data_IF_459024405531
#
_entry.id   IF_459024405531
#
_cell.length_a   1.000
_cell.length_b   1.000
_cell.length_c   1.000
_cell.angle_alpha   90.00
_cell.angle_beta   90.00
_cell.angle_gamma   90.00
#
_symmetry.space_group_name_H-M   'P 1'
#
loop_
_entity.id
_entity.type
_entity.pdbx_description
1 polymer ?
#
# COMPACT_ATOMS: atom_id res chain seq x y z
N UNK A 1 -38.93 -0.51 8.01
CA UNK A 1 -38.59 -2.18 8.74
C UNK A 1 -36.92 -2.26 8.35
N UNK A 2 -36.58 -2.10 9.45
CA UNK A 2 -35.25 -2.25 9.84
C UNK A 2 -34.79 -4.06 10.29
N UNK A 3 -34.86 -5.27 9.49
CA UNK A 3 -34.97 -6.53 9.76
C UNK A 3 -33.12 -6.39 10.77
N UNK A 4 -33.75 -7.09 12.19
CA UNK A 4 -32.64 -7.15 12.94
C UNK A 4 -31.80 -8.61 12.37
N UNK A 5 -30.84 -8.30 12.39
CA UNK A 5 -29.83 -9.59 11.96
C UNK A 5 -29.36 -10.47 13.02
N UNK A 6 -30.30 -11.80 12.40
CA UNK A 6 -29.86 -12.51 13.23
C UNK A 6 -28.70 -13.32 13.72
N UNK A 7 -28.33 -13.72 14.98
CA UNK A 7 -26.65 -13.97 15.85
C UNK A 7 -25.98 -14.38 14.43
N UNK A 8 -26.79 -15.69 13.79
CA UNK A 8 -26.49 -16.50 12.75
C UNK A 8 -25.88 -15.82 11.69
N UNK A 9 -26.21 -14.53 11.12
CA UNK A 9 -25.64 -14.12 10.48
C UNK A 9 -24.51 -13.30 10.81
N UNK A 10 -24.31 -12.69 12.04
CA UNK A 10 -23.30 -12.01 12.43
C UNK A 10 -22.43 -12.53 12.48
N UNK A 11 -22.46 -14.32 13.06
CA UNK A 11 -21.13 -14.52 13.07
C UNK A 11 -20.92 -14.89 11.66
N UNK A 12 -21.59 -15.35 10.48
CA UNK A 12 -21.34 -15.68 9.13
C UNK A 12 -20.51 -14.71 8.92
N UNK A 13 -21.00 -13.43 9.32
CA UNK A 13 -20.25 -12.26 8.45
C UNK A 13 -18.78 -11.78 9.59
N UNK A 14 -18.62 -12.37 10.38
CA UNK A 14 -17.05 -12.10 11.16
C UNK A 14 -16.59 -13.38 10.76
N UNK A 15 -16.83 -14.78 10.43
CA UNK A 15 -15.94 -15.43 9.91
C UNK A 15 -15.20 -14.67 8.18
N UNK A 16 -16.61 -14.37 7.65
CA UNK A 16 -16.32 -13.55 6.25
C UNK A 16 -15.06 -12.76 6.62
N UNK A 17 -15.15 -12.02 7.33
CA UNK A 17 -14.30 -11.33 8.04
C UNK A 17 -12.91 -11.67 8.29
N UNK A 18 -12.52 -12.58 8.95
CA UNK A 18 -11.34 -13.46 9.12
C UNK A 18 -10.70 -13.96 7.88
N UNK A 19 -11.71 -14.53 6.88
CA UNK A 19 -11.41 -14.90 5.50
C UNK A 19 -10.96 -13.90 4.73
N UNK A 20 -11.62 -12.71 4.86
CA UNK A 20 -11.15 -11.42 3.72
C UNK A 20 -9.81 -11.06 4.78
N UNK A 21 -9.55 -10.90 5.85
CA UNK A 21 -8.25 -10.85 6.38
C UNK A 21 -7.14 -11.41 6.09
N UNK A 22 -7.39 -12.43 6.29
CA UNK A 22 -6.34 -13.25 5.81
C UNK A 22 -5.99 -13.22 4.22
N UNK A 23 -6.67 -12.82 3.62
CA UNK A 23 -6.26 -12.64 1.97
C UNK A 23 -5.78 -11.42 1.97
N UNK A 24 -5.50 -10.32 2.61
CA UNK A 24 -4.78 -9.16 3.32
C UNK A 24 -3.48 -9.86 3.34
N UNK A 25 -3.66 -10.45 4.53
CA UNK A 25 -2.23 -11.00 5.07
C UNK A 25 -1.07 -11.59 4.10
N UNK A 26 -1.78 -12.92 3.68
CA UNK A 26 -1.08 -13.67 2.64
C UNK A 26 -0.59 -12.89 1.44
N UNK A 27 -1.20 -12.02 1.22
CA UNK A 27 -1.05 -10.98 -0.04
C UNK A 27 0.25 -10.51 0.02
N UNK A 28 0.12 -9.83 1.34
CA UNK A 28 1.52 -8.62 1.38
C UNK A 28 2.74 -9.55 1.81
N UNK A 29 2.39 -10.41 2.50
CA UNK A 29 3.45 -11.52 3.09
C UNK A 29 4.19 -11.81 1.61
N UNK A 30 3.73 -12.74 0.74
CA UNK A 30 3.96 -12.92 -0.61
C UNK A 30 4.57 -12.14 -1.10
N UNK A 31 4.20 -10.53 -1.28
CA UNK A 31 4.68 -9.54 -2.03
C UNK A 31 5.73 -9.09 -0.95
N UNK A 32 5.52 -8.72 0.14
CA UNK A 32 7.30 -8.61 0.82
C UNK A 32 8.44 -10.05 0.35
N UNK A 33 7.85 -11.17 0.45
CA UNK A 33 8.97 -11.99 0.34
C UNK A 33 9.55 -11.72 -1.09
N UNK A 34 8.83 -11.42 -2.35
CA UNK A 34 9.28 -10.78 -3.03
C UNK A 34 10.09 -10.21 -3.31
N UNK A 35 9.86 -8.75 -2.80
CA UNK A 35 10.25 -7.91 -2.45
C UNK A 35 11.94 -7.72 -2.19
N UNK A 36 12.11 -8.16 -0.99
CA UNK A 36 13.42 -8.30 0.12
C UNK A 36 14.10 -9.51 -0.90
N UNK A 37 13.69 -10.09 -2.03
CA UNK A 37 14.38 -10.88 -3.10
C UNK A 37 14.86 -10.41 -3.74
N UNK A 38 14.71 -9.64 -4.69
CA UNK A 38 14.57 -8.25 -5.21
C UNK A 38 15.83 -8.24 -6.28
N UNK A 39 17.10 -8.39 -4.91
CA UNK A 39 18.79 -8.16 -5.16
C UNK A 39 19.35 -8.98 -5.96
N UNK A 40 18.88 -10.75 -5.71
CA UNK A 40 18.99 -12.12 -5.93
C UNK A 40 18.51 -12.12 -7.16
N UNK A 41 17.25 -11.04 -7.62
CA UNK A 41 16.86 -11.06 -9.30
C UNK A 41 16.77 -10.76 -9.91
N UNK A 42 17.71 -9.57 -9.66
CA UNK A 42 18.80 -8.63 -10.76
C UNK A 42 19.84 -9.29 -11.05
N UNK A 43 20.52 -10.23 -10.05
CA UNK A 43 21.55 -11.28 -10.67
C UNK A 43 21.17 -12.11 -11.43
N UNK A 44 20.14 -12.89 -11.48
CA UNK A 44 19.47 -14.06 -11.84
C UNK A 44 19.09 -13.89 -13.20
N UNK A 45 18.59 -12.42 -13.45
CA UNK A 45 17.93 -12.16 -14.71
C UNK A 45 19.02 -10.90 -15.22
N UNK A 46 19.89 -10.63 -15.04
CA UNK A 46 21.03 -9.65 -14.98
C UNK A 46 20.18 -8.85 -15.46
N UNK A 47 19.20 -8.30 -14.94
CA UNK A 47 18.75 -6.90 -16.06
C UNK A 47 18.50 -5.27 -15.53
N UNK A 48 18.64 -4.19 -15.73
CA UNK A 48 18.75 -2.71 -15.43
C UNK A 48 18.13 -2.50 -14.66
N UNK A 49 18.13 -1.20 -13.73
CA UNK A 49 16.67 -0.62 -12.65
C UNK A 49 16.06 -0.24 -13.52
N UNK A 50 16.21 0.29 -14.85
CA UNK A 50 15.33 0.41 -15.89
C UNK A 50 13.99 -0.65 -16.11
N UNK A 51 14.77 -1.82 -16.81
CA UNK A 51 13.99 -3.07 -17.22
C UNK A 51 13.35 -3.44 -15.64
N UNK A 52 13.69 -3.19 -14.75
CA UNK A 52 12.83 -3.89 -13.83
C UNK A 52 12.02 -2.99 -13.29
N UNK A 53 11.80 -1.46 -13.93
CA UNK A 53 10.82 -0.38 -13.70
C UNK A 53 9.72 -0.64 -14.91
N UNK A 54 10.52 -0.74 -16.33
CA UNK A 54 9.41 -1.54 -17.18
C UNK A 54 8.65 -2.36 -16.53
N UNK A 55 8.32 -3.40 -15.79
CA UNK A 55 7.54 -4.21 -15.36
C UNK A 55 6.52 -3.31 -13.99
N UNK A 56 6.91 -2.65 -13.09
CA UNK A 56 6.29 -2.25 -12.33
C UNK A 56 5.57 -1.52 -13.01
N UNK A 57 5.97 -0.32 -13.95
CA UNK A 57 4.68 0.82 -14.94
C UNK A 57 3.53 -0.35 -15.71
N UNK A 58 4.04 -1.39 -16.12
CA UNK A 58 2.91 -2.48 -17.19
C UNK A 58 2.08 -2.94 -16.32
N UNK A 59 2.96 -3.08 -14.53
CA UNK A 59 1.84 -3.74 -13.91
C UNK A 59 0.88 -2.68 -13.25
N UNK A 60 1.47 -1.36 -13.06
CA UNK A 60 0.83 -0.25 -12.77
C UNK A 60 -0.58 -0.02 -13.20
N UNK A 61 -0.28 0.07 -14.67
CA UNK A 61 -0.90 0.30 -16.06
C UNK A 61 -2.17 -0.73 -16.24
N UNK A 62 -1.89 -1.71 -15.85
CA UNK A 62 -3.10 -3.14 -15.69
C UNK A 62 -3.94 -2.85 -14.79
N UNK A 63 -2.77 -2.82 -13.47
CA UNK A 63 -3.81 -2.47 -12.43
C UNK A 63 -4.98 -1.34 -12.10
N UNK A 64 -4.46 -0.34 -12.51
CA UNK A 64 -5.99 0.97 -12.65
C UNK A 64 -6.53 0.29 -13.43
N UNK A 65 -6.15 0.47 -15.00
CA UNK A 65 -7.18 -0.58 -16.03
C UNK A 65 -8.09 -1.58 -15.38
N UNK A 66 -7.60 -2.47 -14.88
CA UNK A 66 -8.39 -3.67 -14.66
C UNK A 66 -9.53 -3.23 -13.48
N UNK A 67 -8.45 -2.37 -11.95
CA UNK A 67 -9.66 -2.03 -10.95
C UNK A 67 -10.67 -1.52 -12.03
N UNK A 68 -10.91 -0.42 -12.37
CA UNK A 68 -11.69 0.40 -13.31
C UNK A 68 -12.88 -0.49 -14.17
N UNK A 69 -12.30 -1.98 -14.96
CA UNK A 69 -13.24 -2.81 -15.48
C UNK A 69 -13.73 -3.33 -14.31
N UNK A 70 -12.91 -4.11 -13.09
CA UNK A 70 -13.27 -5.13 -12.29
C UNK A 70 -15.10 -4.36 -11.34
N UNK A 71 -14.75 -2.82 -11.05
CA UNK A 71 -15.59 -2.41 -10.69
C UNK A 71 -17.40 -2.06 -11.44
N UNK A 72 -17.20 -2.13 -12.63
CA UNK A 72 -17.94 -1.50 -13.77
C UNK A 72 -18.97 -3.21 -14.10
N UNK A 73 -17.60 -4.07 -14.67
CA UNK A 73 -18.04 -4.95 -15.11
C UNK A 73 -17.87 -6.34 -14.16
N UNK A 74 -16.85 -6.71 -13.80
CA UNK A 74 -16.59 -8.13 -13.37
C UNK A 74 -17.84 -8.11 -11.59
N UNK A 75 -17.25 -7.49 -11.18
CA UNK A 75 -18.33 -7.44 -9.71
C UNK A 75 -19.69 -7.71 -9.80
N UNK A 76 -20.47 -6.55 -10.72
CA UNK A 76 -21.69 -6.90 -10.63
C UNK A 76 -22.13 -8.12 -11.21
N UNK A 77 -21.77 -8.90 -12.03
CA UNK A 77 -21.71 -10.23 -12.22
C UNK A 77 -21.11 -10.91 -11.83
N UNK A 78 -20.28 -11.52 -11.20
CA UNK A 78 -19.18 -12.30 -10.33
C UNK A 78 -19.81 -12.26 -9.16
N UNK A 79 -20.07 -11.08 -7.91
CA UNK A 79 -19.81 -10.84 -6.58
C UNK A 79 -17.89 -10.87 -6.30
N UNK A 80 -18.06 -10.37 -5.13
CA UNK A 80 -17.39 -10.16 -4.89
C UNK A 80 -16.01 -11.25 -4.39
N UNK A 81 -16.56 -11.95 -3.63
CA UNK A 81 -15.98 -13.02 -3.29
C UNK A 81 -15.12 -14.07 -4.79
N UNK A 82 -16.09 -13.91 -5.96
CA UNK A 82 -15.51 -14.98 -6.77
C UNK A 82 -14.37 -13.78 -7.96
N UNK A 83 -14.77 -12.67 -7.80
CA UNK A 83 -13.37 -11.80 -8.33
C UNK A 83 -12.17 -12.24 -7.19
N UNK A 84 -12.45 -11.71 -6.50
CA UNK A 84 -11.10 -12.08 -5.30
C UNK A 84 -11.08 -13.68 -5.46
N UNK A 85 -11.57 -14.65 -5.02
CA UNK A 85 -10.77 -15.81 -5.90
C UNK A 85 -10.05 -16.13 -6.86
N UNK A 86 -10.66 -14.93 -8.02
CA UNK A 86 -10.11 -15.37 -9.59
C UNK A 86 -8.81 -14.52 -9.52
N UNK A 87 -8.81 -13.41 -8.85
CA UNK A 87 -7.52 -12.70 -8.98
C UNK A 87 -6.66 -13.30 -8.27
N UNK A 88 -6.70 -14.36 -6.85
CA UNK A 88 -5.85 -15.01 -6.07
C UNK A 88 -5.61 -15.89 -6.91
N UNK A 89 -6.17 -16.77 -6.85
CA UNK A 89 -5.33 -17.52 -8.08
C UNK A 89 -4.58 -17.48 -9.06
N UNK A 90 -4.82 -16.35 -9.43
CA UNK A 90 -3.89 -15.62 -10.81
C UNK A 90 -2.29 -15.34 -10.43
N UNK A 91 -2.87 -14.85 -8.85
CA UNK A 91 -1.56 -14.10 -8.12
C UNK A 91 -0.50 -15.30 -6.84
N UNK A 92 -1.20 -16.49 -6.76
CA UNK A 92 -0.51 -17.09 -5.92
C UNK A 92 0.88 -17.79 -6.08
N UNK A 93 1.22 -17.87 -7.08
CA UNK A 93 2.32 -18.43 -7.98
C UNK A 93 3.07 -17.23 -8.82
N UNK A 94 2.67 -16.17 -9.19
CA UNK A 94 3.55 -14.95 -10.19
C UNK A 94 5.07 -15.10 -9.55
N UNK A 95 5.04 -14.15 -7.95
CA UNK A 95 6.80 -14.74 -7.23
C UNK A 95 7.00 -15.41 -7.54
N UNK A 96 6.87 -16.81 -7.43
CA UNK A 96 7.34 -18.15 -7.59
C UNK A 96 7.80 -18.31 -9.22
N UNK A 97 7.13 -18.21 -9.99
CA UNK A 97 7.01 -18.43 -11.59
C UNK A 97 8.50 -17.24 -12.08
N UNK A 98 8.72 -16.06 -11.60
CA UNK A 98 9.38 -15.15 -11.63
C UNK A 98 10.83 -15.46 -11.73
N UNK A 99 10.77 -16.13 -10.39
CA UNK A 99 12.31 -16.59 -9.60
C UNK A 99 12.70 -18.46 -10.54
N UNK A 100 11.76 -18.95 -10.54
CA UNK A 100 11.57 -20.33 -11.21
C UNK A 100 12.41 -20.16 -12.73
N UNK A 101 11.64 -19.14 -13.73
CA UNK A 101 12.33 -19.35 -15.11
C UNK A 101 13.20 -17.89 -15.39
N UNK A 102 13.14 -17.53 -14.26
CA UNK A 102 14.32 -16.16 -14.24
C UNK A 102 14.76 -15.74 -16.21
N UNK A 103 13.87 -15.01 -16.67
CA UNK A 103 13.93 -14.45 -17.50
C UNK A 103 13.16 -13.14 -17.48
N UNK A 104 14.17 -11.83 -18.54
CA UNK A 104 13.42 -10.93 -18.61
C UNK A 104 11.95 -10.62 -19.54
N UNK A 105 11.64 -11.60 -20.48
CA UNK A 105 10.38 -11.76 -20.92
C UNK A 105 9.59 -12.44 -20.04
N UNK A 106 9.18 -13.57 -19.68
CA UNK A 106 8.36 -13.49 -18.55
C UNK A 106 8.71 -12.96 -17.70
N UNK A 107 9.28 -12.31 -16.65
CA UNK A 107 9.04 -11.13 -15.75
C UNK A 107 8.22 -10.07 -16.12
N UNK A 108 8.05 -9.69 -17.51
CA UNK A 108 7.25 -8.61 -17.84
C UNK A 108 6.18 -9.29 -18.13
N UNK A 109 5.85 -10.32 -18.69
CA UNK A 109 4.63 -10.60 -19.01
C UNK A 109 3.83 -11.07 -17.94
N UNK A 110 4.66 -11.99 -16.53
CA UNK A 110 4.23 -12.06 -15.33
C UNK A 110 3.77 -10.84 -14.54
N UNK A 111 4.56 -9.66 -14.65
CA UNK A 111 4.49 -8.33 -13.89
C UNK A 111 2.85 -7.91 -14.59
N UNK A 112 2.63 -8.09 -16.16
CA UNK A 112 1.77 -7.80 -16.47
C UNK A 112 0.52 -8.61 -16.01
N UNK A 113 0.50 -9.73 -15.87
CA UNK A 113 -0.17 -10.57 -14.93
C UNK A 113 -0.70 -10.18 -13.83
N UNK A 114 0.26 -9.82 -12.45
CA UNK A 114 0.15 -10.04 -11.41
C UNK A 114 -0.82 -8.15 -11.69
N UNK A 115 -0.71 -7.33 -12.33
CA UNK A 115 -1.06 -5.78 -12.65
C UNK A 115 -2.71 -5.95 -12.77
N UNK A 116 -2.93 -7.14 -13.52
CA UNK A 116 -4.52 -7.67 -13.91
C UNK A 116 -4.80 -8.47 -12.61
N UNK A 117 -3.99 -9.22 -11.69
CA UNK A 117 -4.92 -9.95 -10.46
C UNK A 117 -5.28 -8.62 -9.51
N UNK A 118 -4.15 -8.11 -9.29
CA UNK A 118 -4.07 -6.93 -8.25
C UNK A 118 -5.36 -5.77 -8.35
N UNK A 119 -5.67 -5.53 -9.61
CA UNK A 119 -6.66 -4.52 -10.40
C UNK A 119 -8.11 -5.58 -10.21
N UNK A 120 -8.21 -6.38 -9.79
CA UNK A 120 -9.10 -7.23 -9.54
C UNK A 120 -9.52 -7.50 -8.58
N UNK A 121 -8.54 -7.71 -7.58
CA UNK A 121 -8.51 -7.47 -5.99
C UNK A 121 -9.15 -6.32 -5.56
N UNK A 122 -8.04 -5.56 -5.78
CA UNK A 122 -8.37 -4.02 -4.61
C UNK A 122 -9.57 -3.82 -4.73
N UNK A 123 -10.51 -3.48 -5.46
CA UNK A 123 -12.34 -2.89 -4.82
C UNK A 123 -13.10 -4.02 -4.56
N UNK A 124 -12.43 -5.18 -4.98
CA UNK A 124 -13.39 -6.07 -4.09
C UNK A 124 -13.35 -6.38 -2.42
N UNK A 125 -11.44 -6.68 -1.82
CA UNK A 125 -11.83 -6.62 -1.12
C UNK A 125 -11.78 -5.75 0.07
N UNK A 126 -11.66 -4.14 -0.16
CA UNK A 126 -12.23 -2.81 0.36
C UNK A 126 -13.96 -3.18 0.40
N UNK A 127 -13.91 -3.52 -0.55
CA UNK A 127 -15.81 -3.54 -0.37
C UNK A 127 -16.33 -4.67 0.30
N UNK A 128 -15.76 -5.70 0.38
CA UNK A 128 -15.98 -6.74 1.27
C UNK A 128 -16.00 -6.49 2.81
N UNK A 129 -14.36 -5.83 3.12
CA UNK A 129 -14.54 -4.75 4.31
C UNK A 129 -15.65 -3.93 5.03
N UNK A 130 -15.93 -3.07 3.90
CA UNK A 130 -16.81 -2.13 4.20
C UNK A 130 -18.12 -2.84 4.20
N UNK A 131 -18.75 -3.44 3.23
CA UNK A 131 -20.37 -4.54 3.78
C UNK A 131 -20.03 -4.90 5.09
N UNK A 132 -19.35 -5.73 5.39
CA UNK A 132 -18.96 -6.17 6.66
C UNK A 132 -19.20 -5.50 7.70
N UNK A 133 -18.78 -4.34 8.00
CA UNK A 133 -19.05 -2.95 8.95
C UNK A 133 -19.72 -2.25 9.11
N UNK A 134 -20.59 -1.87 7.81
CA UNK A 134 -21.51 -1.85 7.61
C UNK A 134 -23.10 -2.32 8.67
N UNK A 135 -22.90 -3.80 8.30
CA UNK A 135 -23.52 -5.09 8.51
C UNK A 135 -23.30 -4.76 10.22
N UNK A 136 -22.02 -5.24 10.39
CA UNK A 136 -22.07 -5.83 11.91
C UNK A 136 -21.97 -4.47 12.98
N UNK A 137 -22.06 -3.00 12.34
CA UNK A 137 -21.88 -1.88 12.55
C UNK A 137 -20.32 -1.53 13.59
N UNK A 138 -19.41 -2.59 13.09
CA UNK A 138 -18.01 -2.86 14.49
C UNK A 138 -17.19 -1.54 12.83
N UNK A 139 -16.22 -1.29 13.90
CA UNK A 139 -14.81 -0.58 12.74
C UNK A 139 -14.20 -1.68 12.63
N UNK A 140 -14.30 -1.87 11.45
CA UNK A 140 -13.19 -3.42 10.59
C UNK A 140 -11.93 -2.70 10.14
N UNK A 141 -12.29 -1.44 9.19
CA UNK A 141 -11.13 -0.81 8.24
C UNK A 141 -10.14 -1.14 9.08
N UNK A 142 -9.63 -0.50 9.77
CA UNK A 142 -8.11 -0.65 10.96
C UNK A 142 -7.54 -1.75 10.96
N UNK A 143 -8.68 -2.81 11.80
CA UNK A 143 -7.85 -3.68 12.05
C UNK A 143 -7.52 -4.89 10.32
N UNK A 144 -8.60 -4.87 9.59
CA UNK A 144 -8.23 -4.92 8.09
C UNK A 144 -6.79 -4.52 7.85
N UNK A 145 -6.47 -3.34 7.93
CA UNK A 145 -5.55 -2.95 6.91
C UNK A 145 -3.84 -3.30 7.78
N UNK A 146 -4.45 -3.42 9.23
CA UNK A 146 -3.15 -3.94 9.62
C UNK A 146 -2.78 -5.33 9.51
N UNK A 147 -3.40 -6.03 8.46
CA UNK A 147 -2.84 -7.46 7.96
C UNK A 147 -1.83 -6.92 6.89
N UNK A 148 -1.84 -6.20 6.23
CA UNK A 148 -1.09 -5.76 5.22
C UNK A 148 0.38 -5.54 6.07
N UNK A 149 0.64 -4.92 7.10
CA UNK A 149 1.48 -4.27 7.43
C UNK A 149 1.73 -5.84 8.44
N UNK A 150 1.04 -6.69 8.63
CA UNK A 150 1.77 -7.89 9.57
C UNK A 150 2.29 -8.80 8.30
N UNK A 151 1.70 -8.83 7.25
CA UNK A 151 2.28 -9.38 6.20
C UNK A 151 3.45 -9.34 5.34
N UNK A 152 3.77 -7.84 5.45
CA UNK A 152 5.00 -7.42 5.37
C UNK A 152 6.21 -7.45 6.52
N UNK A 153 6.05 -7.71 7.57
CA UNK A 153 6.98 -8.17 8.84
C UNK A 153 6.99 -9.43 8.67
N UNK A 154 6.11 -10.26 8.71
CA UNK A 154 6.49 -11.74 8.43
C UNK A 154 7.24 -12.31 6.78
N UNK A 155 6.95 -11.52 5.68
CA UNK A 155 7.05 -11.91 4.66
C UNK A 155 8.60 -11.30 4.63
N UNK A 156 9.15 -10.26 5.07
CA UNK A 156 10.29 -9.93 5.20
C UNK A 156 10.95 -10.79 6.26
N UNK A 157 10.43 -11.14 7.53
CA UNK A 157 11.26 -11.67 8.71
C UNK A 157 11.72 -13.18 8.00
N UNK A 158 10.69 -14.06 7.13
CA UNK A 158 10.84 -15.45 6.32
C UNK A 158 11.92 -15.22 5.34
N UNK A 159 11.83 -13.81 4.44
CA UNK A 159 12.53 -14.21 3.34
C UNK A 159 14.55 -13.50 3.75
N UNK A 160 14.45 -13.16 5.26
CA UNK A 160 15.69 -12.61 5.65
C UNK A 160 16.33 -14.06 6.27
N UNK A 161 15.52 -14.77 6.91
CA UNK A 161 16.25 -15.67 7.48
C UNK A 161 16.61 -17.17 6.71
N UNK A 162 15.70 -16.59 5.47
CA UNK A 162 15.84 -17.78 4.01
C UNK A 162 17.36 -17.55 3.51
N UNK A 163 17.52 -16.35 3.23
CA UNK A 163 18.72 -15.52 2.48
C UNK A 163 19.84 -15.82 3.90
N UNK A 164 19.93 -15.83 5.16
CA UNK A 164 21.17 -15.92 6.17
C UNK A 164 20.95 -17.90 5.75
N UNK A 165 20.17 -18.53 5.47
CA UNK A 165 20.71 -20.11 5.29
C UNK A 165 20.87 -20.81 3.91
N UNK A 166 20.90 -19.46 2.97
CA UNK A 166 21.23 -19.99 1.74
C UNK A 166 20.22 -20.75 1.04
N UNK A 167 18.70 -20.41 1.25
CA UNK A 167 17.82 -20.81 1.16
C UNK A 167 17.02 -20.20 -0.46
N UNK A 168 17.14 -20.93 -1.65
CA UNK A 168 16.93 -20.53 -2.48
C UNK A 168 15.51 -19.75 -2.95
N UNK A 169 15.62 -18.33 -3.40
CA UNK A 169 14.31 -17.63 -3.69
C UNK A 169 13.30 -18.51 -4.14
N UNK A 170 13.37 -19.34 -4.60
CA UNK A 170 12.23 -20.38 -5.55
C UNK A 170 11.56 -20.91 -4.39
N UNK A 171 12.30 -21.45 -3.25
CA UNK A 171 11.76 -22.37 -2.32
C UNK A 171 10.66 -21.74 -1.45
N UNK A 172 10.94 -20.93 -1.19
CA UNK A 172 10.99 -19.41 -0.35
C UNK A 172 9.35 -18.75 -1.17
N UNK A 173 9.21 -18.11 -2.36
CA UNK A 173 8.27 -17.94 -2.80
C UNK A 173 7.49 -18.62 -3.37
N UNK A 174 7.75 -20.08 -3.51
CA UNK A 174 6.47 -21.27 -3.28
C UNK A 174 5.66 -21.17 -2.29
N UNK A 175 6.53 -21.15 -1.14
CA UNK A 175 5.97 -21.77 0.14
C UNK A 175 4.62 -20.65 0.38
N UNK A 176 5.18 -19.44 0.16
CA UNK A 176 4.56 -18.02 0.84
C UNK A 176 2.85 -17.91 -0.21
N UNK A 177 3.69 -18.54 -1.81
CA UNK A 177 2.24 -18.28 -2.80
C UNK A 177 1.66 -19.76 -2.29
N UNK A 178 1.96 -20.76 -1.85
CA UNK A 178 1.03 -21.57 -1.23
C UNK A 178 0.01 -21.08 -0.03
N UNK A 179 0.54 -20.23 0.62
CA UNK A 179 -0.56 -19.79 2.07
C UNK A 179 -1.48 -18.98 1.26
N UNK A 180 -1.11 -18.25 0.20
CA UNK A 180 -2.03 -17.38 -0.60
C UNK A 180 -3.34 -18.49 -1.43
N UNK A 181 -2.58 -19.49 -1.85
CA UNK A 181 -3.87 -20.79 -2.89
C UNK A 181 -4.28 -20.90 -1.43
N UNK A 182 -3.90 -21.91 -0.34
CA UNK A 182 -4.93 -22.37 0.36
C UNK A 182 -5.96 -21.17 1.34
N UNK A 183 -5.62 -20.32 1.66
CA UNK A 183 -6.26 -19.02 2.11
C UNK A 183 -7.04 -18.61 0.92
N UNK A 184 -7.13 -18.91 -0.60
CA UNK A 184 -7.78 -18.51 -1.43
C UNK A 184 -9.18 -19.49 -1.48
N UNK A 185 -8.56 -20.91 -1.49
CA UNK A 185 -9.34 -22.16 -1.21
C UNK A 185 -10.48 -22.28 0.17
N UNK A 186 -10.26 -21.18 1.61
CA UNK A 186 -10.75 -20.60 2.51
C UNK A 186 -12.16 -19.66 2.13
N UNK A 187 -11.77 -19.24 1.10
CA UNK A 187 -13.04 -17.88 0.54
C UNK A 187 -13.92 -18.59 -0.15
N UNK A 188 -13.54 -19.77 -0.40
CA UNK A 188 -14.67 -20.79 -1.55
C UNK A 188 -16.09 -21.17 -0.11
N UNK A 189 -15.68 -21.29 0.90
CA UNK A 189 -16.33 -22.08 2.33
C UNK A 189 -16.83 -20.57 3.02
N UNK A 190 -15.91 -19.72 3.18
CA UNK A 190 -15.94 -18.83 4.08
C UNK A 190 -16.09 -17.23 3.77
N UNK A 191 -15.89 -17.04 2.30
CA UNK A 191 -15.88 -15.76 1.62
C UNK A 191 -17.69 -15.09 1.55
N UNK A 192 -17.68 -13.74 1.63
CA UNK A 192 -19.11 -13.31 1.69
C UNK A 192 -19.70 -13.67 0.72
N UNK A 193 -20.97 -14.24 1.48
CA UNK A 193 -22.37 -14.71 0.52
C UNK A 193 -22.43 -13.46 -0.23
N UNK A 194 -23.09 -13.46 -1.86
CA UNK A 194 -23.41 -12.79 -2.64
C UNK A 194 -24.42 -12.15 -2.42
N UNK A 195 -25.45 -12.56 -1.21
CA UNK A 195 -26.56 -12.12 -0.77
C UNK A 195 -26.01 -10.34 -0.01
N UNK A 196 -25.49 -10.61 -0.04
CA UNK A 196 -24.86 -9.43 1.13
C UNK A 196 -23.96 -8.87 -0.30
N UNK A 197 -23.57 -8.66 -1.30
CA UNK A 197 -23.05 -7.77 -2.09
C UNK A 197 -24.07 -6.87 -2.05
N UNK A 198 -23.15 -5.53 -2.70
CA UNK A 198 -23.60 -4.10 -2.82
C UNK A 198 -24.63 -4.47 -4.15
N UNK A 199 -25.69 -4.38 -4.52
CA UNK A 199 -26.50 -3.88 -5.86
C UNK A 199 -26.34 -3.19 -6.49
N UNK A 200 -25.35 -3.09 -7.40
CA UNK A 200 -25.13 -1.74 -8.38
C UNK A 200 -25.60 -0.74 -8.21
N UNK A 201 -26.08 0.73 -7.65
CA UNK A 201 -26.18 1.66 -8.45
C UNK A 201 -25.48 2.49 -8.54
N UNK A 202 -24.98 2.31 -9.97
CA UNK A 202 -23.78 3.29 -10.64
C UNK A 202 -23.87 4.72 -10.50
N UNK A 203 -23.12 4.79 -9.10
CA UNK A 203 -23.04 6.32 -9.02
C UNK A 203 -22.95 6.95 -10.16
N UNK A 204 -23.39 8.22 -10.24
CA UNK A 204 -22.81 9.39 -11.28
C UNK A 204 -21.77 9.83 -11.30
N UNK A 205 -20.63 10.02 -12.48
CA UNK A 205 -19.58 10.18 -12.25
C UNK A 205 -19.56 11.87 -11.43
N UNK A 206 -19.06 12.29 -10.86
CA UNK A 206 -18.77 13.46 -10.01
C UNK A 206 -17.37 14.08 -10.11
N UNK A 207 -16.91 15.42 -10.92
CA UNK A 207 -15.54 15.49 -10.45
C UNK A 207 -14.93 15.94 -9.73
N UNK A 208 -13.83 16.18 -8.96
CA UNK A 208 -13.33 16.63 -7.36
C UNK A 208 -13.04 17.78 -8.07
N UNK A 209 -13.20 18.86 -7.35
CA UNK A 209 -12.56 20.53 -7.00
C UNK A 209 -11.50 20.10 -6.48
N UNK A 210 -10.67 21.27 -7.33
CA UNK A 210 -9.52 21.91 -6.90
C UNK A 210 -8.50 21.49 -5.21
N UNK A 211 -9.49 21.84 -4.68
CA UNK A 211 -8.89 21.40 -2.92
C UNK A 211 -9.10 20.12 -2.52
N UNK A 212 -9.73 18.60 -3.13
CA UNK A 212 -9.48 17.52 -3.51
C UNK A 212 -8.25 17.26 -4.22
N UNK A 213 -8.36 17.87 -5.35
CA UNK A 213 -7.31 17.21 -6.19
C UNK A 213 -5.86 17.34 -5.26
N UNK A 214 -5.80 18.55 -4.51
CA UNK A 214 -4.66 19.00 -4.10
C UNK A 214 -4.22 18.01 -2.56
N UNK A 215 -5.20 17.66 -2.06
CA UNK A 215 -5.15 16.75 -0.80
C UNK A 215 -5.14 15.75 -1.53
N UNK A 216 -5.52 15.30 -2.88
CA UNK A 216 -4.86 13.99 -3.35
C UNK A 216 -3.74 13.91 -4.03
N UNK A 217 -3.18 14.81 -3.99
CA UNK A 217 -1.73 15.38 -4.73
C UNK A 217 -0.82 15.21 -4.14
N UNK A 218 -1.06 15.70 -2.71
CA UNK A 218 -0.29 15.29 -1.70
C UNK A 218 0.26 13.60 -0.77
N UNK A 219 -1.30 13.07 -0.81
CA UNK A 219 -1.79 11.64 -0.64
C UNK A 219 -0.73 10.85 -1.58
N UNK A 220 -0.50 10.94 -3.19
CA UNK A 220 0.26 10.75 -4.06
C UNK A 220 1.60 10.44 -3.55
N UNK A 221 2.25 11.73 -3.46
CA UNK A 221 3.18 11.97 -3.15
C UNK A 221 3.94 10.79 -1.66
N UNK A 222 2.88 10.72 -0.64
CA UNK A 222 3.02 9.97 0.48
C UNK A 222 3.31 8.67 0.02
N UNK A 223 2.26 8.14 -0.88
CA UNK A 223 1.97 6.80 -1.19
C UNK A 223 3.32 6.60 -2.19
N UNK A 224 3.93 7.42 -2.94
CA UNK A 224 5.15 7.40 -3.48
C UNK A 224 6.12 6.80 -2.82
N UNK A 225 6.56 7.61 -1.77
CA UNK A 225 7.47 7.96 -0.95
C UNK A 225 7.68 6.13 -0.46
N UNK A 226 6.29 5.96 0.40
CA UNK A 226 6.35 4.73 0.82
C UNK A 226 6.37 3.60 0.09
N UNK A 227 5.92 3.92 -1.14
CA UNK A 227 6.53 2.09 -2.07
C UNK A 227 7.78 2.41 -2.58
N UNK A 228 8.68 3.85 -2.77
CA UNK A 228 10.00 3.77 -2.88
C UNK A 228 10.70 2.80 -1.61
N UNK A 229 10.34 3.01 -0.61
CA UNK A 229 11.34 2.48 0.69
C UNK A 229 10.63 1.13 0.32
N UNK A 230 9.60 0.78 0.61
CA UNK A 230 9.19 -0.85 0.71
C UNK A 230 10.21 -1.43 -0.72
N UNK A 231 10.05 -0.79 -2.27
CA UNK A 231 10.56 -1.39 -2.59
C UNK A 231 12.07 -1.64 -3.47
N UNK A 232 12.43 -0.34 -3.15
CA UNK A 232 13.87 -0.22 -3.76
C UNK A 232 15.05 -0.53 -2.88
N UNK A 233 14.59 -0.11 -1.08
CA UNK A 233 15.55 -0.25 -0.07
C UNK A 233 16.49 -1.59 -0.03
N UNK A 234 15.16 -2.38 -0.34
CA UNK A 234 16.26 -4.11 -0.27
C UNK A 234 17.38 -4.03 -1.38
N UNK A 235 17.18 -3.89 -2.47
CA UNK A 235 18.16 -3.56 -3.68
C UNK A 235 19.38 -2.62 -3.23
N UNK A 236 19.02 -1.17 -2.50
CA UNK A 236 20.14 0.02 -2.25
C UNK A 236 20.84 -0.64 -1.40
N UNK A 237 20.30 -1.16 0.04
CA UNK A 237 21.50 -1.68 0.53
C UNK A 237 22.19 -2.63 0.47
N UNK A 238 21.87 -3.63 -0.69
CA UNK A 238 22.85 -4.37 -1.23
C UNK A 238 24.15 -3.55 -1.99
N UNK A 239 23.72 -2.68 -2.76
CA UNK A 239 24.28 -2.55 -4.00
C UNK A 239 25.08 -1.68 -3.54
N UNK A 240 24.24 -0.57 -2.55
CA UNK A 240 24.98 0.96 -2.27
C UNK A 240 25.84 0.83 -1.01
N UNK A 241 25.31 -0.02 -0.29
CA UNK A 241 26.13 -0.30 1.14
C UNK A 241 26.50 -1.50 1.42
N UNK A 242 26.36 -2.23 0.74
CA UNK A 242 27.18 -3.57 0.69
C UNK A 242 26.66 -4.54 2.08
N UNK A 243 25.31 -4.39 2.34
CA UNK A 243 24.53 -4.88 3.16
C UNK A 243 24.72 -6.55 3.31
N UNK A 244 24.93 -7.24 4.44
CA UNK A 244 24.35 -8.56 4.21
C UNK A 244 23.22 -8.98 3.63
N UNK A 245 22.75 -10.18 3.06
CA UNK A 245 21.46 -10.44 2.08
C UNK A 245 20.81 -10.89 3.21
N UNK A 246 21.13 -11.09 4.39
CA UNK A 246 19.80 -11.59 5.66
C UNK A 246 19.78 -10.43 6.32
N UNK A 247 20.49 -9.13 6.22
CA UNK A 247 19.65 -7.92 6.97
C UNK A 247 18.70 -7.11 6.00
N UNK A 248 18.61 -7.72 4.69
CA UNK A 248 17.67 -7.00 3.77
C UNK A 248 16.55 -6.77 3.45
N UNK A 249 15.56 -7.59 4.70
CA UNK A 249 14.19 -8.16 4.96
C UNK A 249 14.05 -7.07 6.20
N UNK A 250 15.08 -6.38 6.88
CA UNK A 250 15.26 -5.82 8.25
C UNK A 250 14.96 -4.79 7.66
N UNK A 251 14.91 -3.62 6.70
CA UNK A 251 14.32 -2.08 6.82
C UNK A 251 12.70 -2.21 6.42
N UNK A 252 12.44 -3.15 5.43
CA UNK A 252 10.59 -3.49 5.00
C UNK A 252 10.15 -3.84 6.63
N UNK A 253 10.67 -4.41 7.37
CA UNK A 253 10.62 -4.81 9.04
C UNK A 253 10.56 -3.47 9.50
N UNK A 254 11.52 -2.88 9.56
CA UNK A 254 10.93 -1.78 10.14
C UNK A 254 10.14 -0.62 10.15
N UNK A 255 10.27 -0.52 8.62
CA UNK A 255 9.77 0.70 8.06
C UNK A 255 7.76 0.28 8.77
N UNK A 256 7.55 -0.92 8.41
CA UNK A 256 5.85 -1.54 8.78
C UNK A 256 5.81 -1.65 10.02
N UNK A 257 7.00 -2.02 11.57
CA UNK A 257 6.45 -1.76 12.50
C UNK A 257 6.58 -0.11 12.86
N UNK A 258 7.04 1.02 12.16
CA UNK A 258 6.80 2.31 12.37
C UNK A 258 5.65 2.62 12.23
N UNK A 259 4.83 2.13 11.54
CA UNK A 259 3.73 2.41 10.73
C UNK A 259 2.77 1.92 11.68
N UNK A 260 2.74 0.51 11.95
CA UNK A 260 1.68 0.09 13.18
C UNK A 260 1.74 0.51 14.32
N UNK A 261 2.80 0.83 14.95
CA UNK A 261 3.27 1.70 16.60
C UNK A 261 2.50 3.07 16.46
N UNK A 262 2.79 3.99 15.18
CA UNK A 262 1.82 5.30 14.67
C UNK A 262 0.60 5.07 14.63
N UNK A 263 0.09 3.91 14.11
CA UNK A 263 -1.16 3.43 13.96
C UNK A 263 -2.24 3.60 15.37
N UNK A 264 -1.48 2.83 15.94
CA UNK A 264 -1.88 2.36 17.28
C UNK A 264 -1.89 3.58 18.25
N UNK A 265 -1.27 4.44 18.18
CA UNK A 265 -0.94 5.89 18.96
C UNK A 265 -1.88 6.86 18.17
N UNK A 266 -1.79 6.88 17.10
CA UNK A 266 -2.21 8.17 16.14
C UNK A 266 -3.36 8.63 16.72
N UNK A 267 -4.99 8.44 17.39
CA UNK A 267 -5.69 9.06 18.19
C UNK A 267 -5.19 9.63 19.02
N UNK A 268 -3.97 9.42 20.09
CA UNK A 268 -3.52 9.74 20.97
C UNK A 268 -2.68 11.18 20.55
N UNK A 269 -1.58 10.62 19.77
CA UNK A 269 -1.15 11.80 18.92
C UNK A 269 -2.05 12.80 18.59
N UNK A 270 -2.97 12.54 18.00
CA UNK A 270 -3.81 13.82 16.96
C UNK A 270 -4.72 14.60 18.20
N UNK A 271 -4.74 14.07 19.41
CA UNK A 271 -5.40 14.12 20.23
C UNK A 271 -4.91 14.86 21.15
N UNK A 272 -3.28 15.03 21.27
CA UNK A 272 -2.38 15.60 22.15
C UNK A 272 -1.94 17.14 20.84
N UNK A 273 -1.29 16.50 19.99
CA UNK A 273 -0.88 17.91 19.32
C UNK A 273 -1.57 18.42 17.93
N UNK A 274 -2.88 18.25 17.68
CA UNK A 274 -3.41 18.66 16.60
C UNK A 274 -3.35 17.82 15.13
N UNK A 275 -4.12 18.22 14.53
CA UNK A 275 -3.47 17.65 13.18
C UNK A 275 -2.95 18.05 12.40
N UNK A 276 -2.76 19.64 12.56
CA UNK A 276 -2.31 20.48 11.84
C UNK A 276 -0.51 20.28 11.89
N UNK A 277 -0.58 19.86 13.19
CA UNK A 277 0.90 19.68 13.70
C UNK A 277 1.37 17.95 13.35
N UNK A 278 0.73 17.02 13.80
CA UNK A 278 0.87 15.88 13.52
C UNK A 278 0.46 15.05 11.81
N UNK A 279 0.13 16.36 11.17
CA UNK A 279 0.58 16.14 9.14
C UNK A 279 1.26 16.41 9.24
N UNK A 280 1.70 17.94 8.87
CA UNK A 280 2.91 18.60 8.08
C UNK A 280 4.17 18.21 8.92
N UNK A 281 4.46 18.53 10.22
CA UNK A 281 5.71 18.94 10.72
C UNK A 281 6.21 17.59 11.37
N UNK A 282 5.49 16.12 11.27
CA UNK A 282 5.94 14.68 11.56
C UNK A 282 6.33 14.60 10.11
N UNK A 283 5.91 14.75 9.14
CA UNK A 283 6.35 14.43 8.16
C UNK A 283 7.58 15.38 7.65
N UNK A 284 7.64 16.73 8.01
CA UNK A 284 9.18 17.46 7.70
C UNK A 284 9.94 16.57 8.54
N UNK A 285 9.86 16.22 10.10
CA UNK A 285 10.73 15.51 10.53
C UNK A 285 11.26 14.47 10.05
N UNK A 286 10.26 13.91 9.68
CA UNK A 286 10.63 12.39 9.21
C UNK A 286 11.41 12.39 8.33
N UNK A 287 10.99 13.49 7.07
CA UNK A 287 11.68 13.25 5.82
C UNK A 287 13.27 14.09 6.00
N UNK A 288 13.64 14.86 7.12
CA UNK A 288 14.97 15.24 7.55
C UNK A 288 15.59 14.51 7.76
N UNK A 289 15.09 13.54 9.02
CA UNK A 289 15.91 12.48 9.58
C UNK A 289 16.46 11.36 8.55
N UNK A 290 15.23 10.77 7.86
CA UNK A 290 15.74 10.24 6.33
C UNK A 290 16.29 10.82 5.48
N UNK A 291 16.64 12.21 5.34
CA UNK A 291 17.69 12.49 4.45
C UNK A 291 18.87 12.32 5.25
N UNK A 292 19.07 12.90 6.63
CA UNK A 292 20.16 12.97 7.38
C UNK A 292 20.94 11.62 7.69
N UNK A 293 20.12 10.37 7.51
CA UNK A 293 20.04 9.32 7.66
C UNK A 293 21.09 8.80 6.38
N UNK A 294 20.68 9.04 4.95
CA UNK A 294 21.00 8.87 3.83
C UNK A 294 22.50 9.09 3.84
N UNK A 295 22.49 10.34 4.22
CA UNK A 295 24.01 11.12 4.73
C UNK A 295 25.08 10.35 5.28
N UNK A 296 24.50 9.74 5.99
CA UNK A 296 25.38 9.31 7.29
C UNK A 296 25.91 7.88 6.42
N UNK A 297 25.35 7.43 5.59
CA UNK A 297 25.86 5.87 4.75
C UNK A 297 26.11 4.77 5.85
N UNK A 298 25.16 4.87 7.19
CA UNK A 298 25.36 4.29 8.34
C UNK A 298 24.53 3.07 7.87
N UNK A 299 24.23 2.10 7.93
CA UNK A 299 23.23 0.85 7.94
C UNK A 299 22.23 0.85 9.29
N UNK A 300 22.87 0.94 10.60
CA UNK A 300 22.30 0.87 11.53
C UNK A 300 20.99 2.28 11.69
N UNK A 301 21.70 3.54 11.68
CA UNK A 301 21.18 4.61 11.69
C UNK A 301 20.11 4.85 10.69
N UNK A 302 20.60 4.47 9.67
CA UNK A 302 19.17 4.27 8.36
C UNK A 302 18.18 3.12 8.49
N UNK A 303 18.63 1.86 9.33
CA UNK A 303 17.41 1.44 9.84
C UNK A 303 16.71 2.00 11.25
N UNK A 304 17.38 2.86 11.74
CA UNK A 304 16.76 3.56 13.13
C UNK A 304 15.59 4.44 12.34
N UNK A 305 16.51 5.65 11.06
CA UNK A 305 15.91 6.56 10.89
C UNK A 305 13.99 6.05 9.76
N UNK A 306 14.21 4.68 8.94
CA UNK A 306 13.51 4.08 8.62
C UNK A 306 12.04 3.59 9.62
N UNK A 307 12.53 3.44 10.53
CA UNK A 307 11.65 2.76 11.66
C UNK A 307 10.89 4.54 12.02
N UNK A 308 11.52 5.51 12.12
CA UNK A 308 10.67 6.43 12.65
C UNK A 308 10.39 7.41 11.79
N UNK A 309 10.99 7.32 9.98
CA UNK A 309 9.88 7.99 9.52
C UNK A 309 8.69 7.15 9.01
N UNK A 310 8.82 5.37 9.10
CA UNK A 310 7.20 4.84 8.90
C UNK A 310 6.18 5.37 10.06
N UNK A 311 6.98 5.37 11.10
CA UNK A 311 5.94 5.92 12.61
C UNK A 311 5.53 7.60 12.48
N UNK A 312 6.42 8.49 11.53
CA UNK A 312 6.07 9.59 11.79
C UNK A 312 5.16 9.87 9.91
N UNK A 313 5.19 9.39 9.33
CA UNK A 313 4.96 9.79 8.36
C UNK A 313 2.85 9.12 8.61
N UNK A 314 3.07 7.79 8.50
CA UNK A 314 1.96 6.84 8.79
C UNK A 314 -0.06 7.45 9.07
N UNK A 315 0.05 8.39 10.07
CA UNK A 315 -0.36 9.67 10.26
C UNK A 315 -0.81 10.72 9.75
N UNK A 316 0.15 10.70 8.28
CA UNK A 316 -0.56 11.68 7.65
C UNK A 316 -1.75 11.45 6.74
N UNK A 317 -1.48 10.27 6.22
CA UNK A 317 -2.35 9.82 4.91
C UNK A 317 -4.10 10.01 5.28
N UNK A 318 -4.15 9.32 6.83
CA UNK A 318 -6.05 9.63 7.50
C UNK A 318 -5.83 10.78 7.72
N UNK A 319 -5.06 11.75 7.85
CA UNK A 319 -5.47 13.43 8.02
C UNK A 319 -5.67 14.06 6.90
N UNK A 320 -5.38 14.07 5.71
CA UNK A 320 -5.17 14.25 4.63
C UNK A 320 -6.56 13.73 3.98
N UNK A 321 -7.17 12.55 3.98
CA UNK A 321 -8.54 11.97 3.94
C UNK A 321 -9.63 12.75 4.75
N UNK A 322 -9.14 13.36 6.38
CA UNK A 322 -10.29 14.08 6.83
C UNK A 322 -10.24 15.44 6.13
N UNK A 323 -9.24 15.83 6.17
CA UNK A 323 -9.39 17.44 5.18
C UNK A 323 -9.58 17.40 3.53
N UNK A 324 -9.47 16.32 3.28
CA UNK A 324 -10.51 16.37 2.07
C UNK A 324 -11.65 16.62 2.08
N UNK A 325 -12.45 15.50 3.20
CA UNK A 325 -13.85 15.47 3.42
C UNK A 325 -14.13 16.62 3.83
N UNK A 326 -13.74 17.57 4.54
CA UNK A 326 -13.60 18.34 5.39
C UNK A 326 -13.99 19.88 4.09
N UNK A 327 -13.05 19.29 2.95
CA UNK A 327 -13.15 20.58 2.28
C UNK A 327 -13.87 20.07 0.74
N UNK A 328 -15.11 19.12 1.09
CA UNK A 328 -15.29 18.90 -0.36
C UNK A 328 -16.75 18.87 -0.06
N UNK A 329 -17.56 19.08 -1.42
CA UNK A 329 -19.06 19.39 -1.36
C UNK A 329 -19.71 18.04 -1.45
N UNK A 330 -18.93 16.81 -2.21
CA UNK A 330 -19.15 15.95 -2.83
C UNK A 330 -19.18 14.62 -1.57
N UNK A 331 -20.53 13.65 -1.74
CA UNK A 331 -20.52 13.03 -0.89
C UNK A 331 -19.20 11.90 -0.24
N UNK A 332 -19.36 11.65 0.86
CA UNK A 332 -17.97 11.46 1.95
C UNK A 332 -17.26 10.07 1.03
N UNK A 333 -18.17 8.88 0.41
CA UNK A 333 -17.37 8.24 -0.08
C UNK A 333 -17.17 8.40 -1.79
N UNK A 334 -17.84 9.41 -2.35
CA UNK A 334 -17.19 9.73 -3.80
C UNK A 334 -16.28 10.93 -3.27
N UNK A 335 -15.76 11.25 -2.20
CA UNK A 335 -14.25 12.25 -1.95
C UNK A 335 -13.03 11.42 -1.80
N UNK A 336 -13.67 10.43 -1.12
CA UNK A 336 -12.69 9.10 -0.51
C UNK A 336 -12.31 8.53 -1.73
N UNK A 337 -12.83 8.35 -2.51
CA UNK A 337 -12.71 7.57 -4.07
C UNK A 337 -11.47 8.27 -4.88
N UNK A 338 -12.13 9.15 -4.68
CA UNK A 338 -10.97 10.31 -5.84
C UNK A 338 -9.73 10.44 -4.71
N UNK A 339 -9.72 10.72 -3.83
CA UNK A 339 -8.15 10.65 -3.38
C UNK A 339 -7.78 9.44 -3.39
N UNK A 340 -8.00 8.62 -3.07
CA UNK A 340 -7.68 7.45 -3.32
C UNK A 340 -7.05 6.95 -4.29
N UNK A 341 -7.90 7.16 -5.53
CA UNK A 341 -7.37 6.67 -6.79
C UNK A 341 -6.42 7.45 -7.77
N UNK A 342 -5.92 8.45 -6.95
CA UNK A 342 -4.79 9.76 -7.62
C UNK A 342 -3.54 9.13 -6.45
N UNK A 343 -4.18 9.00 -4.96
CA UNK A 343 -2.62 8.11 -4.09
C UNK A 343 -2.43 7.27 -4.72
N UNK A 344 -3.22 6.29 -5.36
CA UNK A 344 -2.77 5.12 -5.44
C UNK A 344 -1.95 5.29 -6.98
N UNK A 345 -2.02 6.08 -7.66
CA UNK A 345 -0.80 6.30 -9.21
C UNK A 345 0.52 7.27 -8.43
N UNK A 346 0.84 7.17 -7.14
CA UNK A 346 2.49 7.42 -6.63
C UNK A 346 2.75 5.84 -6.07
N UNK A 347 2.11 5.19 -5.54
CA UNK A 347 2.63 3.71 -5.30
C UNK A 347 3.14 3.12 -6.68
N UNK A 348 2.53 3.28 -7.94
CA UNK A 348 2.87 2.78 -9.21
C UNK A 348 3.88 3.76 -9.69
N UNK A 349 4.17 4.69 -9.55
CA UNK A 349 4.52 5.18 -10.69
C UNK A 349 5.86 6.12 -9.72
N UNK A 350 5.88 6.21 -8.47
CA UNK A 350 7.01 6.25 -7.57
C UNK A 350 8.04 5.71 -7.63
N UNK A 351 7.88 4.79 -7.38
CA UNK A 351 8.67 3.21 -7.78
C UNK A 351 9.56 3.19 -9.15
N UNK A 352 8.34 3.49 -10.52
CA UNK A 352 8.85 3.32 -11.61
C UNK A 352 10.46 4.17 -12.02
N UNK A 353 9.61 5.96 -11.65
CA UNK A 353 10.56 6.64 -11.68
C UNK A 353 11.99 6.59 -11.08
N UNK A 354 12.07 6.07 -10.18
CA UNK A 354 13.35 5.50 -9.19
C UNK A 354 14.39 4.72 -9.93
N UNK A 355 13.32 3.70 -10.64
CA UNK A 355 14.03 2.72 -11.43
C UNK A 355 14.97 3.31 -12.86
N UNK A 356 14.01 4.23 -13.43
CA UNK A 356 14.56 5.21 -14.47
C UNK A 356 15.53 6.32 -14.32
N UNK A 357 15.77 6.31 -13.07
CA UNK A 357 17.13 7.53 -12.45
C UNK A 357 17.89 6.98 -11.63
N UNK A 358 17.34 5.68 -11.80
CA UNK A 358 18.58 5.37 -10.88
C UNK A 358 20.00 4.59 -11.30
N UNK A 359 19.53 3.98 -12.88
CA UNK A 359 20.32 3.70 -13.89
C UNK A 359 21.67 5.04 -13.91
N UNK A 360 21.33 6.05 -13.81
CA UNK A 360 21.99 6.86 -14.21
C UNK A 360 22.54 7.96 -13.06
N UNK A 361 21.65 7.85 -11.83
CA UNK A 361 22.20 8.82 -10.89
C UNK A 361 22.62 7.68 -9.58
N UNK A 362 22.02 6.60 -9.57
CA UNK A 362 22.00 5.64 -8.45
C UNK A 362 21.06 5.46 -7.67
N UNK A 363 21.20 4.58 -6.66
CA UNK A 363 19.76 4.26 -5.60
C UNK A 363 20.17 5.07 -4.60
N UNK A 364 21.23 5.58 -4.12
CA UNK A 364 21.51 6.41 -2.69
C UNK A 364 21.11 8.27 -3.29
N UNK A 365 21.46 8.52 -4.73
CA UNK A 365 20.81 9.58 -4.82
C UNK A 365 18.97 10.27 -4.92
N UNK A 366 18.65 9.16 -5.29
CA UNK A 366 16.81 8.84 -5.17
C UNK A 366 16.57 8.47 -3.74
N UNK A 367 17.21 8.37 -2.86
CA UNK A 367 17.27 7.99 -1.71
C UNK A 367 16.76 9.65 -1.04
N UNK A 368 17.98 10.35 -1.24
CA UNK A 368 18.19 11.63 -1.17
C UNK A 368 17.34 12.79 -1.75
N UNK A 369 16.46 12.32 -2.94
CA UNK A 369 15.71 13.15 -3.31
C UNK A 369 14.45 12.67 -2.92
N UNK A 370 13.99 11.44 -2.48
CA UNK A 370 12.37 11.05 -1.72
C UNK A 370 12.67 12.10 -0.51
N UNK A 371 13.92 12.58 0.08
CA UNK A 371 13.90 13.10 1.25
C UNK A 371 13.27 14.51 1.14
N UNK A 372 13.94 15.55 0.10
CA UNK A 372 13.97 16.32 -0.11
C UNK A 372 12.26 16.48 -0.76
N UNK A 373 11.86 15.83 -1.88
CA UNK A 373 10.46 15.59 -2.09
C UNK A 373 9.47 15.72 -1.08
N UNK A 374 9.44 14.84 -0.06
CA UNK A 374 8.78 14.58 1.19
C UNK A 374 8.88 15.96 2.16
N UNK A 375 10.26 16.90 2.06
CA UNK A 375 10.17 17.85 2.98
C UNK A 375 9.14 18.60 2.03
N UNK A 376 9.67 19.04 1.18
CA UNK A 376 8.63 19.71 0.20
C UNK A 376 7.19 19.84 0.46
N UNK A 377 6.72 18.23 0.34
CA UNK A 377 5.74 18.38 0.03
C UNK A 377 5.09 18.49 1.96
N UNK A 378 5.88 18.43 2.92
CA UNK A 378 5.22 18.52 4.02
C UNK A 378 5.30 20.08 4.31
N UNK A 379 5.83 21.36 3.82
CA UNK A 379 5.60 22.44 3.69
C UNK A 379 4.27 23.00 2.96
N UNK A 380 4.15 22.09 1.49
CA UNK A 380 3.02 22.60 0.59
C UNK A 380 1.70 22.26 1.75
N UNK A 381 1.90 21.15 2.62
CA UNK A 381 0.63 20.59 3.29
C UNK A 381 0.80 21.70 4.34
N UNK A 382 1.57 22.38 5.33
CA UNK A 382 1.66 22.90 5.84
C UNK A 382 0.69 24.45 5.58
N UNK A 383 1.33 24.57 4.29
CA UNK A 383 0.75 26.03 3.83
C UNK A 383 -1.20 26.09 3.23
N UNK A 384 -1.31 24.65 2.81
CA UNK A 384 -2.58 24.83 2.64
C UNK A 384 -3.65 24.33 3.54
N UNK A 385 -2.83 23.76 4.90
CA UNK A 385 -3.87 23.72 6.22
C UNK A 385 -4.10 25.11 6.69
N UNK A 386 -2.97 25.95 6.96
CA UNK A 386 -3.00 26.97 7.06
C UNK A 386 -4.31 28.24 6.22
N UNK A 387 -3.91 28.01 5.36
CA UNK A 387 -4.97 29.02 4.39
C UNK A 387 -6.12 28.77 4.45
N UNK A 388 -6.20 27.42 4.69
CA UNK A 388 -7.84 26.52 4.86
C UNK A 388 -8.45 26.90 5.92
N UNK A 389 -8.12 27.67 7.00
CA UNK A 389 -8.67 28.49 8.11
C UNK A 389 -8.73 29.95 7.56
N UNK A 390 -7.94 30.71 7.26
CA UNK A 390 -8.13 32.08 7.27
C UNK A 390 -9.23 31.84 6.40
N UNK A 391 -9.72 31.56 5.47
CA UNK A 391 -11.20 31.30 4.92
C UNK A 391 -12.13 30.56 5.28
N UNK A 392 -12.32 30.12 6.73
CA UNK A 392 -13.13 29.89 7.31
C UNK A 392 -13.75 31.25 8.54
N UNK A 393 -12.14 31.51 9.23
CA UNK A 393 -12.43 32.68 9.70
C UNK A 393 -12.84 33.96 9.66
N UNK A 394 -12.75 34.35 7.95
CA UNK A 394 -13.15 35.58 7.07
C UNK A 394 -14.39 35.40 6.69
N UNK A 395 -14.81 33.83 6.65
CA UNK A 395 -16.51 33.28 6.61
C UNK A 395 -17.39 33.63 7.71
N UNK A 396 -16.83 33.44 8.74
CA UNK A 396 -17.50 33.46 10.11
C UNK A 396 -17.68 34.81 10.99
N UNK A 397 -16.31 35.56 9.93
CA UNK A 397 -16.98 37.04 10.59
C UNK A 397 -18.03 37.96 9.72
N UNK A 398 -18.22 37.18 8.66
CA UNK A 398 -19.31 38.16 7.47
C UNK A 398 -20.63 37.99 7.51
N UNK A 399 -20.92 36.94 8.74
CA UNK A 399 -22.39 36.88 9.48
C UNK A 399 -22.80 37.37 10.54
#
# INVERSE_FOLDING_TARGET
MQNEMNEIDIKELNISFIATFSQGLFATLTFSTYLVHTPVLFELIQMSETEFSIGFVLFGFLNVLTNQLTARYLLPKLGSTNCLILARLMYSFIPFLIFYFSSYNIYILLSMCWGVAIGIQAPNIFTQVAIIEEKTKKILNPVFKSSFSIGFIIGGGISSICMGLEISPIYTTFFTGSFVFISTVTMLFYGLKKKYDIKNNNPRFMLPNIKIITFASINMFIFACMGIIVQWSPLWLVRDLFAPLYMVGSIVILFNVGEIVSNLLGSTLIKRFNEKIVGPYFAMLGSIILFLSVVSQNIYIIYLAVFIFGFLISNVMPIVYRQSVKHSHLPIPVTISHVSSIAFTGVIFGPALVGLSAETFGLTFNMYLLGIIMFAISILMLLIMQNSEQDRNTKTTLI
#
